data_IF_226041883487
#
_entry.id   IF_226041883487
#
_cell.length_a   1.000
_cell.length_b   1.000
_cell.length_c   1.000
_cell.angle_alpha   90.00
_cell.angle_beta   90.00
_cell.angle_gamma   90.00
#
_symmetry.space_group_name_H-M   'P 1'
#
loop_
_entity.id
_entity.type
_entity.pdbx_description
1 polymer ?
#
# COMPACT_ATOMS: atom_id res chain seq x y z
N UNK A 1 13.36 -21.93 19.02
CA UNK A 1 12.47 -23.40 17.90
C UNK A 1 12.53 -22.37 16.50
N UNK A 2 12.63 -22.66 15.60
CA UNK A 2 13.15 -22.58 14.04
C UNK A 2 11.64 -21.96 13.56
N UNK A 3 10.80 -20.38 12.94
CA UNK A 3 10.38 -20.20 12.29
C UNK A 3 9.80 -21.50 11.18
N UNK A 4 10.58 -22.02 10.56
CA UNK A 4 10.63 -23.02 9.41
C UNK A 4 9.97 -24.07 9.92
N UNK A 5 9.94 -25.11 11.01
CA UNK A 5 10.04 -25.82 12.10
C UNK A 5 8.01 -26.01 11.92
N UNK A 6 7.51 -24.74 12.34
CA UNK A 6 6.09 -24.37 12.75
C UNK A 6 5.22 -24.55 11.76
N UNK A 7 5.88 -24.14 10.43
CA UNK A 7 4.85 -24.47 8.98
C UNK A 7 4.87 -26.16 8.66
N UNK A 8 5.54 -26.75 9.00
CA UNK A 8 5.79 -28.27 8.56
C UNK A 8 4.98 -29.08 9.09
N UNK A 9 4.72 -28.97 10.40
CA UNK A 9 4.40 -29.40 11.75
C UNK A 9 2.73 -28.87 11.72
N UNK A 10 2.38 -27.83 10.85
CA UNK A 10 1.20 -27.38 11.44
C UNK A 10 -0.04 -28.44 11.11
N UNK A 11 -0.96 -27.98 11.62
CA UNK A 11 -2.30 -29.01 11.70
C UNK A 11 -3.14 -28.74 10.41
N UNK A 12 -3.59 -29.60 9.56
CA UNK A 12 -4.61 -29.43 8.69
C UNK A 12 -5.66 -28.65 8.43
N UNK A 13 -5.92 -28.40 9.21
CA UNK A 13 -6.74 -26.71 9.63
C UNK A 13 -6.39 -25.25 8.81
N UNK A 14 -4.45 -25.43 10.70
CA UNK A 14 -4.04 -24.58 10.34
C UNK A 14 -3.18 -24.35 8.36
N UNK A 15 -3.33 -25.29 7.72
CA UNK A 15 -3.03 -25.19 6.44
C UNK A 15 -4.08 -24.98 5.43
N UNK A 16 -5.34 -25.14 5.75
CA UNK A 16 -6.47 -24.81 4.58
C UNK A 16 -6.31 -22.91 5.01
N UNK A 17 -5.73 -22.50 6.38
CA UNK A 17 -5.88 -20.54 6.06
C UNK A 17 -4.47 -20.38 5.13
N UNK A 18 -3.74 -21.51 4.91
CA UNK A 18 -2.64 -21.14 4.26
C UNK A 18 -3.20 -21.07 2.66
N UNK A 19 -4.30 -21.48 2.07
CA UNK A 19 -4.78 -21.45 0.60
C UNK A 19 -5.76 -20.42 0.81
N UNK A 20 -6.83 -20.73 1.77
CA UNK A 20 -7.57 -19.51 1.77
C UNK A 20 -7.88 -19.05 3.33
N UNK A 21 -7.81 -17.49 3.13
CA UNK A 21 -7.71 -16.34 4.43
C UNK A 21 -9.12 -17.02 4.79
N UNK A 22 -8.69 -17.55 6.48
CA UNK A 22 -10.04 -17.21 7.53
C UNK A 22 -10.33 -18.71 7.80
N UNK A 23 -10.31 -20.00 6.83
CA UNK A 23 -11.37 -21.05 6.49
C UNK A 23 -10.42 -21.91 7.96
N UNK A 24 -9.05 -21.38 8.71
CA UNK A 24 -8.85 -22.69 9.41
C UNK A 24 -8.98 -21.83 11.05
N UNK A 25 -9.45 -20.57 10.86
CA UNK A 25 -10.03 -19.92 12.06
C UNK A 25 -11.75 -20.32 12.30
N UNK A 26 -12.08 -20.82 11.54
CA UNK A 26 -13.53 -21.42 11.27
C UNK A 26 -13.40 -22.67 11.83
N UNK A 27 -12.54 -23.61 11.41
CA UNK A 27 -12.14 -24.82 11.90
C UNK A 27 -12.09 -24.86 13.23
N UNK A 28 -11.39 -23.91 14.30
CA UNK A 28 -11.00 -23.51 15.41
C UNK A 28 -12.13 -22.56 15.66
N UNK A 29 -13.57 -22.67 15.32
CA UNK A 29 -14.68 -22.23 16.09
C UNK A 29 -14.51 -20.50 16.45
N UNK A 30 -13.70 -19.87 15.63
CA UNK A 30 -13.45 -18.38 15.87
C UNK A 30 -14.15 -17.86 14.46
N UNK A 31 -15.34 -17.99 14.76
CA UNK A 31 -16.46 -17.45 13.47
C UNK A 31 -16.03 -16.19 12.76
N UNK A 32 -15.95 -15.26 14.07
CA UNK A 32 -16.11 -14.02 13.85
C UNK A 32 -14.59 -13.18 12.62
N UNK A 33 -13.68 -13.79 13.24
CA UNK A 33 -12.29 -13.73 12.93
C UNK A 33 -12.21 -14.46 11.33
N UNK A 34 -12.81 -15.31 11.45
CA UNK A 34 -12.99 -16.27 9.94
C UNK A 34 -13.63 -15.75 9.07
N UNK A 35 -14.89 -15.08 9.32
CA UNK A 35 -15.90 -14.53 8.48
C UNK A 35 -14.87 -13.14 8.17
N UNK A 36 -14.59 -12.07 8.68
CA UNK A 36 -13.71 -10.86 8.75
C UNK A 36 -12.90 -11.35 7.68
N UNK A 37 -11.40 -12.25 7.96
CA UNK A 37 -10.78 -12.21 7.03
C UNK A 37 -11.04 -12.99 5.71
N UNK A 38 -12.36 -13.92 5.05
CA UNK A 38 -12.85 -14.82 4.32
C UNK A 38 -13.56 -13.06 3.14
N UNK A 39 -13.93 -12.27 4.17
CA UNK A 39 -14.62 -11.51 3.33
C UNK A 39 -13.56 -10.03 2.69
N UNK A 40 -12.69 -9.86 3.53
CA UNK A 40 -11.50 -9.18 3.24
C UNK A 40 -10.60 -9.48 1.91
N UNK A 41 -10.31 -10.86 1.95
CA UNK A 41 -9.71 -11.93 1.02
C UNK A 41 -10.99 -11.80 -0.10
N UNK A 42 -12.02 -12.02 -0.19
CA UNK A 42 -13.13 -11.62 -1.37
C UNK A 42 -13.61 -10.66 -1.44
N UNK A 43 -13.50 -9.15 -1.02
CA UNK A 43 -13.11 -7.89 -1.53
C UNK A 43 -11.92 -7.51 -2.14
N UNK A 44 -10.56 -8.16 -1.53
CA UNK A 44 -9.18 -7.99 -1.91
C UNK A 44 -9.26 -8.65 -3.53
N UNK A 45 -9.51 -9.69 -3.66
CA UNK A 45 -9.91 -10.56 -4.93
C UNK A 45 -10.77 -9.67 -5.91
N UNK A 46 -11.79 -9.48 -5.54
CA UNK A 46 -13.44 -8.63 -6.45
C UNK A 46 -12.29 -7.14 -7.08
N UNK A 47 -11.16 -6.40 -5.91
CA UNK A 47 -10.85 -5.06 -6.32
C UNK A 47 -9.42 -5.54 -7.17
N UNK A 48 -8.27 -6.56 -7.19
CA UNK A 48 -7.83 -7.24 -7.96
C UNK A 48 -7.82 -7.40 -9.39
N UNK A 49 -8.89 -8.27 -9.66
CA UNK A 49 -9.64 -8.79 -10.78
C UNK A 49 -10.19 -7.87 -11.72
N UNK A 50 -11.06 -7.04 -11.07
CA UNK A 50 -11.98 -5.70 -11.56
C UNK A 50 -10.81 -4.55 -11.88
N UNK A 51 -10.06 -4.49 -11.30
CA UNK A 51 -9.18 -2.71 -11.43
C UNK A 51 -7.67 -3.29 -11.02
N UNK A 52 -7.37 -3.75 -9.72
CA UNK A 52 -6.41 -3.40 -9.38
C UNK A 52 -4.69 -3.84 -9.90
N UNK A 53 -5.12 -5.21 -10.93
CA UNK A 53 -4.22 -5.49 -11.99
C UNK A 53 -3.47 -4.48 -12.99
N UNK A 54 -4.45 -3.37 -13.53
CA UNK A 54 -4.50 -2.29 -14.55
C UNK A 54 -4.17 -1.25 -13.94
N UNK A 55 -4.57 -1.16 -12.78
CA UNK A 55 -4.13 0.09 -12.04
C UNK A 55 -2.64 -0.56 -11.45
N UNK A 56 -1.94 -1.39 -11.22
CA UNK A 56 -0.50 -1.75 -11.36
C UNK A 56 0.25 -1.28 -12.12
N UNK A 57 -0.11 -2.19 -13.24
CA UNK A 57 0.19 -1.59 -15.00
C UNK A 57 0.19 -0.15 -15.24
N UNK A 58 -1.05 0.14 -15.10
CA UNK A 58 -0.49 2.00 -15.26
C UNK A 58 0.02 3.34 -14.51
N UNK A 59 0.59 2.57 -13.50
CA UNK A 59 1.70 3.41 -12.95
C UNK A 59 3.05 2.94 -13.47
N UNK A 60 3.42 2.07 -14.23
CA UNK A 60 4.48 1.83 -14.98
C UNK A 60 4.03 2.46 -16.52
N UNK A 61 3.03 2.11 -17.18
CA UNK A 61 2.69 2.51 -18.78
C UNK A 61 2.54 4.21 -18.66
N UNK A 62 1.61 4.66 -17.67
CA UNK A 62 1.36 6.16 -17.57
C UNK A 62 0.14 6.24 -18.44
N UNK A 63 -0.08 5.27 -19.20
CA UNK A 63 -1.23 5.90 -20.37
C UNK A 63 -0.67 5.05 -21.48
N UNK A 64 -1.56 4.33 -22.65
CA UNK A 64 -1.50 3.82 -23.89
C UNK A 64 -2.67 4.23 -24.88
N UNK A 65 -3.20 5.00 -24.18
CA UNK A 65 -4.03 5.86 -25.43
C UNK A 65 -4.26 6.87 -25.17
N UNK A 66 -3.95 7.74 -26.28
CA UNK A 66 -3.71 8.98 -26.05
C UNK A 66 -5.37 9.48 -26.98
N UNK A 67 -5.82 10.42 -26.44
CA UNK A 67 -7.01 11.84 -26.10
C UNK A 67 -7.22 11.76 -28.02
N UNK A 68 -8.24 11.39 -28.56
CA UNK A 68 -8.24 11.53 -30.14
C UNK A 68 -10.35 12.11 -30.60
N UNK A 69 -10.15 13.55 -30.32
CA UNK A 69 -11.70 14.45 -30.29
C UNK A 69 -12.07 13.61 -31.78
N UNK A 70 -11.26 13.76 -32.62
CA UNK A 70 -12.10 13.61 -34.28
C UNK A 70 -12.42 12.11 -34.18
N UNK A 71 -11.86 10.86 -33.56
CA UNK A 71 -12.12 9.89 -34.15
C UNK A 71 -13.37 9.04 -32.26
N UNK A 72 -13.71 10.15 -31.79
CA UNK A 72 -14.68 10.15 -30.63
C UNK A 72 -13.75 9.27 -29.76
N UNK A 73 -12.71 8.86 -29.54
CA UNK A 73 -11.74 7.73 -28.63
C UNK A 73 -11.56 8.75 -27.66
N UNK A 74 -11.60 7.85 -26.40
CA UNK A 74 -11.14 8.88 -24.74
C UNK A 74 -9.91 8.17 -24.69
N UNK A 75 -9.36 9.42 -24.12
CA UNK A 75 -7.74 9.17 -23.96
C UNK A 75 -7.46 8.98 -22.38
N UNK A 76 -6.64 8.51 -22.02
CA UNK A 76 -6.08 7.47 -20.78
C UNK A 76 -5.48 8.90 -20.14
N UNK A 77 -5.70 8.87 -18.70
CA UNK A 77 -5.15 10.14 -18.26
C UNK A 77 -3.80 9.72 -16.89
N UNK A 78 -3.06 10.01 -17.27
CA UNK A 78 -1.68 9.38 -17.11
C UNK A 78 -1.66 10.18 -15.21
N UNK A 79 -1.81 11.56 -15.06
CA UNK A 79 -2.23 11.91 -13.55
C UNK A 79 -2.78 10.76 -12.76
N UNK A 80 -4.46 10.09 -13.02
CA UNK A 80 -5.35 9.46 -12.77
C UNK A 80 -4.55 7.97 -12.77
N UNK A 81 -3.76 7.34 -13.55
CA UNK A 81 -3.11 6.43 -13.56
C UNK A 81 -2.05 6.13 -12.62
N UNK A 82 -1.40 7.10 -12.57
CA UNK A 82 -0.46 7.24 -11.33
C UNK A 82 -0.73 7.25 -9.57
N UNK A 83 -1.93 7.66 -9.65
CA UNK A 83 -2.41 7.77 -8.43
C UNK A 83 -3.13 6.38 -8.01
N UNK A 84 -3.71 6.21 -8.89
CA UNK A 84 -4.62 4.87 -9.17
C UNK A 84 -3.43 3.32 -8.49
N UNK A 85 -2.99 3.48 -9.59
CA UNK A 85 -1.30 2.53 -9.68
C UNK A 85 -0.74 2.89 -8.01
N UNK A 86 -0.53 3.83 -7.73
CA UNK A 86 0.05 3.88 -6.15
C UNK A 86 -1.18 3.41 -5.14
N UNK A 87 -1.84 3.73 -5.57
CA UNK A 87 -3.36 3.18 -4.31
C UNK A 87 -3.48 1.67 -4.21
N UNK A 88 -3.38 1.21 -5.50
CA UNK A 88 -3.15 0.02 -6.07
C UNK A 88 -2.17 -0.86 -5.13
N UNK A 89 -0.78 -0.45 -5.06
CA UNK A 89 0.73 -0.53 -4.25
C UNK A 89 0.31 -0.91 -3.03
N UNK A 90 -0.31 0.62 -2.76
CA UNK A 90 -0.72 0.11 -0.65
C UNK A 90 -1.76 -1.04 -0.41
N UNK A 91 -2.75 -0.80 -1.77
CA UNK A 91 -3.67 -2.18 -1.49
C UNK A 91 -3.00 -3.40 -1.27
N UNK A 92 -2.06 -3.62 -2.26
CA UNK A 92 -1.28 -4.97 -2.41
C UNK A 92 -0.45 -4.94 -1.07
N UNK A 93 0.35 -3.72 -0.84
CA UNK A 93 0.90 -4.26 0.91
C UNK A 93 0.06 -4.52 1.93
N UNK A 94 -1.30 -3.65 2.11
CA UNK A 94 -1.90 -4.19 2.66
C UNK A 94 -2.18 -5.33 2.68
N UNK A 95 -2.90 -6.49 1.39
CA UNK A 95 -3.00 -7.49 1.25
C UNK A 95 -2.25 -8.53 1.93
N UNK A 96 -0.45 -8.40 1.59
CA UNK A 96 0.26 -8.70 2.26
C UNK A 96 0.50 -8.96 3.74
N UNK A 97 0.26 -7.78 4.35
CA UNK A 97 -0.18 -7.58 6.06
C UNK A 97 -0.95 -8.35 6.12
N UNK A 98 -2.50 -8.27 5.63
CA UNK A 98 -3.55 -8.93 5.97
C UNK A 98 -3.15 -10.67 6.22
N UNK A 99 -2.53 -11.01 4.98
CA UNK A 99 -2.14 -12.14 4.99
C UNK A 99 -1.01 -13.15 5.37
N UNK A 100 -0.34 -12.10 6.12
CA UNK A 100 0.40 -12.30 7.23
C UNK A 100 -0.18 -12.40 8.70
N UNK A 101 -0.72 -11.66 9.02
CA UNK A 101 -1.48 -11.47 10.23
C UNK A 101 -2.40 -13.00 10.32
N UNK A 102 -3.43 -13.42 9.28
CA UNK A 102 -4.09 -14.66 8.69
C UNK A 102 -3.37 -15.50 9.59
N UNK A 103 -1.43 -16.23 8.62
CA UNK A 103 -1.03 -16.92 9.27
C UNK A 103 -0.66 -17.00 10.43
N UNK A 104 -0.27 -15.89 10.92
CA UNK A 104 0.28 -16.34 12.56
C UNK A 104 -0.49 -16.16 13.39
N UNK A 105 -1.52 -15.49 12.99
CA UNK A 105 -3.01 -15.86 13.73
C UNK A 105 -3.31 -17.27 14.28
N UNK A 106 -3.50 -18.07 12.75
CA UNK A 106 -4.26 -19.34 12.92
C UNK A 106 -2.43 -20.14 13.75
N UNK A 107 -1.24 -19.96 13.36
CA UNK A 107 -0.40 -20.54 13.86
C UNK A 107 -0.80 -20.67 15.54
N UNK A 108 -1.02 -19.35 15.61
CA UNK A 108 -1.24 -19.42 17.44
C UNK A 108 -2.71 -20.12 17.71
N UNK A 109 -3.54 -19.92 16.95
CA UNK A 109 -4.60 -20.77 17.80
C UNK A 109 -4.91 -21.92 17.48
N UNK A 110 -3.92 -22.93 16.66
CA UNK A 110 -2.85 -24.04 16.37
C UNK A 110 -2.67 -24.47 17.66
N UNK A 111 -1.50 -23.88 18.23
CA UNK A 111 -0.40 -24.03 19.32
C UNK A 111 -1.47 -23.78 20.72
N UNK A 112 -2.62 -23.26 20.67
CA UNK A 112 -3.38 -23.07 21.98
C UNK A 112 -4.13 -24.44 21.83
N UNK A 113 -4.87 -24.71 20.76
CA UNK A 113 -5.72 -25.70 20.67
C UNK A 113 -5.11 -27.31 21.08
N UNK A 114 -3.53 -27.26 20.12
CA UNK A 114 -2.95 -28.61 21.11
C UNK A 114 -2.59 -28.62 22.27
N UNK A 115 -2.38 -27.11 22.79
CA UNK A 115 -2.41 -27.84 24.57
C UNK A 115 -3.75 -27.94 24.94
N UNK A 116 -4.87 -28.09 24.30
CA UNK A 116 -6.24 -28.61 24.95
C UNK A 116 -6.68 -26.76 25.58
N UNK A 117 -6.08 -25.44 25.35
CA UNK A 117 -6.86 -24.22 25.71
C UNK A 117 -7.68 -23.86 24.58
N UNK A 118 -8.82 -23.57 25.08
CA UNK A 118 -9.70 -22.47 24.23
C UNK A 118 -9.33 -21.27 23.64
N UNK A 119 -9.25 -21.26 22.01
CA UNK A 119 -8.64 -20.40 21.80
C UNK A 119 -9.39 -19.26 21.98
N UNK A 120 -8.62 -17.46 22.00
CA UNK A 120 -9.34 -16.90 22.29
C UNK A 120 -10.76 -16.22 21.51
N UNK A 121 -11.50 -15.98 21.98
CA UNK A 121 -12.73 -15.15 21.44
C UNK A 121 -11.80 -13.46 20.56
N UNK A 122 -13.20 -13.31 19.98
CA UNK A 122 -12.48 -12.01 18.74
C UNK A 122 -12.54 -11.00 19.78
N UNK A 123 -13.72 -10.72 20.94
CA UNK A 123 -13.15 -9.80 21.78
C UNK A 123 -12.26 -9.78 22.67
N UNK A 124 -11.58 -11.49 23.25
CA UNK A 124 -10.41 -11.24 24.15
C UNK A 124 -9.52 -11.26 23.26
N UNK A 125 -9.31 -11.78 22.05
CA UNK A 125 -8.22 -11.30 21.11
C UNK A 125 -7.77 -9.44 21.36
N UNK A 126 -9.09 -8.73 20.76
CA UNK A 126 -9.20 -7.35 20.88
C UNK A 126 -8.63 -6.83 22.52
N UNK A 127 -9.72 -7.08 23.63
CA UNK A 127 -8.87 -7.10 24.76
C UNK A 127 -7.05 -7.20 24.88
N UNK A 128 -6.99 -8.33 24.51
CA UNK A 128 -5.73 -8.71 24.52
C UNK A 128 -4.59 -8.11 24.14
N UNK A 129 -4.94 -7.60 22.93
CA UNK A 129 -4.16 -6.65 22.02
C UNK A 129 -4.17 -5.34 22.70
N UNK A 130 -5.43 -4.91 23.34
CA UNK A 130 -5.65 -3.62 23.65
C UNK A 130 -4.82 -3.67 25.33
N UNK A 131 -4.75 -4.81 26.35
CA UNK A 131 -4.32 -4.46 27.32
C UNK A 131 -2.99 -4.88 26.96
N UNK A 132 -2.26 -5.21 26.04
CA UNK A 132 -0.60 -5.71 25.79
C UNK A 132 0.01 -4.28 25.17
N UNK A 133 -0.76 -3.70 24.83
CA UNK A 133 -0.52 -2.50 23.78
C UNK A 133 -1.77 -1.69 22.99
N UNK A 134 -2.47 -0.93 24.49
CA UNK A 134 -3.16 -0.35 24.10
C UNK A 134 -3.09 1.41 22.86
N UNK A 135 -1.81 1.70 23.38
CA UNK A 135 -1.67 2.75 22.38
C UNK A 135 -0.81 2.28 20.98
N UNK A 136 -0.79 0.96 20.73
CA UNK A 136 -0.48 0.50 19.47
C UNK A 136 -1.57 0.39 18.56
N UNK A 137 -2.87 -0.12 19.22
CA UNK A 137 -3.98 -0.31 18.58
C UNK A 137 -4.87 1.08 18.36
N UNK A 138 -4.99 2.00 19.35
CA UNK A 138 -4.86 3.23 18.93
C UNK A 138 -4.90 4.08 17.91
N UNK A 139 -2.91 3.70 18.00
CA UNK A 139 -2.49 4.43 16.76
C UNK A 139 -2.74 3.72 15.61
N UNK A 140 -3.58 2.66 15.19
CA UNK A 140 -3.45 2.32 14.03
C UNK A 140 -4.44 2.90 12.81
N UNK A 141 -5.47 3.51 13.77
CA UNK A 141 -6.33 4.26 12.92
C UNK A 141 -5.86 5.70 12.78
N UNK A 142 -5.13 6.67 13.41
CA UNK A 142 -4.00 7.61 13.12
C UNK A 142 -3.24 7.55 12.27
N UNK A 143 -2.37 6.04 11.94
CA UNK A 143 -1.63 5.62 11.13
C UNK A 143 -1.90 5.39 9.89
N UNK A 144 -3.09 4.80 9.91
CA UNK A 144 -3.35 4.63 8.69
C UNK A 144 -4.61 5.82 7.80
N UNK A 145 -4.46 6.60 8.36
CA UNK A 145 -5.13 8.25 8.58
C UNK A 145 -3.93 9.15 7.67
N UNK A 146 -2.62 8.98 8.40
CA UNK A 146 -1.48 9.64 7.77
C UNK A 146 -1.15 9.01 7.08
N UNK A 147 -0.90 7.83 7.03
CA UNK A 147 -0.49 7.08 5.24
C UNK A 147 -1.16 7.32 4.50
N UNK A 148 -2.54 7.71 4.49
CA UNK A 148 -3.39 7.93 3.40
C UNK A 148 -3.19 8.98 2.81
N UNK A 149 -3.26 9.86 3.47
CA UNK A 149 -3.24 11.31 3.50
C UNK A 149 -2.17 12.35 3.45
N UNK A 150 -1.43 11.30 3.90
CA UNK A 150 0.00 12.70 4.16
C UNK A 150 0.97 11.87 3.13
N UNK A 151 1.07 10.42 3.38
CA UNK A 151 2.20 9.62 3.18
C UNK A 151 2.14 9.62 1.12
N UNK A 152 1.13 8.99 0.72
CA UNK A 152 0.00 9.24 -0.07
C UNK A 152 0.52 9.84 -1.10
N UNK A 153 -0.10 11.44 -1.15
CA UNK A 153 0.26 12.52 -1.90
C UNK A 153 1.60 13.23 -1.90
N UNK A 154 2.88 12.57 -0.87
CA UNK A 154 4.07 12.89 -0.77
C UNK A 154 4.71 12.19 -1.86
N UNK A 155 4.73 10.39 -1.55
CA UNK A 155 4.66 10.01 -3.23
C UNK A 155 4.70 10.17 -3.79
N UNK A 156 3.11 10.47 -4.25
CA UNK A 156 2.76 10.55 -5.66
C UNK A 156 3.26 11.95 -6.18
N UNK A 157 3.58 12.83 -5.27
CA UNK A 157 4.58 13.87 -5.76
C UNK A 157 6.03 13.77 -6.34
N UNK A 158 6.81 13.21 -5.29
CA UNK A 158 7.74 12.59 -5.83
C UNK A 158 7.53 11.61 -7.52
N UNK A 159 7.02 11.18 -7.55
CA UNK A 159 7.04 10.17 -8.72
C UNK A 159 6.45 11.12 -9.59
N UNK A 160 5.75 12.06 -9.84
CA UNK A 160 5.48 13.36 -10.53
C UNK A 160 6.72 14.03 -11.02
N UNK A 161 7.43 13.90 -10.10
CA UNK A 161 8.93 14.68 -9.80
C UNK A 161 10.37 13.49 -11.63
N UNK A 162 9.69 12.68 -11.43
CA UNK A 162 10.21 11.48 -12.20
C UNK A 162 9.75 11.49 -13.69
N UNK A 163 8.75 12.22 -13.79
CA UNK A 163 7.96 12.07 -15.50
C UNK A 163 8.59 13.02 -15.79
N UNK A 164 8.07 13.31 -17.57
CA UNK A 164 7.89 14.61 -17.90
C UNK A 164 6.89 15.49 -17.61
N UNK A 165 5.80 14.71 -16.81
CA UNK A 165 4.65 15.48 -16.49
C UNK A 165 4.62 17.20 -16.30
N UNK A 166 4.27 18.04 -16.88
CA UNK A 166 4.54 19.43 -16.68
C UNK A 166 4.64 20.03 -17.95
N UNK A 167 4.52 21.14 -18.03
CA UNK A 167 4.66 22.32 -19.11
C UNK A 167 3.43 21.94 -20.51
N UNK A 168 4.16 21.22 -21.24
CA UNK A 168 3.42 20.60 -22.66
C UNK A 168 3.16 19.20 -22.57
N UNK A 169 3.18 18.37 -21.56
CA UNK A 169 2.46 17.03 -21.40
C UNK A 169 1.52 17.52 -19.89
N UNK A 170 0.62 17.68 -20.45
CA UNK A 170 -0.90 17.84 -19.90
C UNK A 170 -1.86 17.16 -20.67
N UNK A 171 -2.33 16.44 -19.45
CA UNK A 171 -3.77 15.73 -20.72
C UNK A 171 -4.37 16.67 -21.34
N UNK A 172 -4.67 16.72 -22.66
CA UNK A 172 -4.48 14.71 -23.11
C UNK A 172 -3.20 13.86 -23.39
N UNK A 173 -1.82 14.29 -23.87
CA UNK A 173 -1.01 14.22 -23.80
C UNK A 173 -0.76 13.14 -22.66
N UNK A 174 -0.02 11.98 -23.27
CA UNK A 174 0.18 10.74 -22.16
C UNK A 174 1.41 11.46 -21.62
N UNK A 175 1.79 11.39 -20.32
CA UNK A 175 3.19 11.85 -19.52
C UNK A 175 4.38 9.91 -19.90
N UNK A 176 5.37 10.11 -19.92
CA UNK A 176 6.33 9.00 -19.41
C UNK A 176 7.24 9.45 -18.49
N UNK A 177 8.05 8.26 -18.28
CA UNK A 177 9.23 7.70 -17.01
C UNK A 177 10.26 8.89 -17.68
N UNK A 178 10.77 9.67 -17.10
CA UNK A 178 11.95 10.84 -17.53
C UNK A 178 12.19 11.71 -16.60
N UNK A 179 13.88 11.91 -16.50
CA UNK A 179 14.40 12.86 -15.81
C UNK A 179 14.41 14.14 -16.47
N UNK A 180 13.78 14.34 -17.40
CA UNK A 180 13.85 15.68 -17.85
C UNK A 180 13.69 17.36 -16.94
N UNK A 181 12.64 16.54 -15.85
CA UNK A 181 12.89 17.86 -14.98
C UNK A 181 14.01 17.94 -14.11
N UNK A 182 14.70 16.58 -13.23
CA UNK A 182 16.01 16.85 -13.10
C UNK A 182 17.30 17.56 -13.91
N UNK A 183 17.29 17.36 -15.14
CA UNK A 183 17.68 17.31 -15.65
C UNK A 183 17.79 19.03 -16.50
N UNK A 184 16.70 19.92 -16.09
CA UNK A 184 16.56 21.19 -16.57
C UNK A 184 16.70 22.05 -15.00
N UNK A 185 16.64 21.48 -13.62
CA UNK A 185 17.10 21.89 -12.39
C UNK A 185 18.59 22.04 -12.39
N UNK A 186 19.28 20.65 -12.51
CA UNK A 186 20.57 20.48 -12.52
C UNK A 186 21.25 20.70 -13.51
N UNK A 187 20.72 21.17 -14.86
CA UNK A 187 21.52 21.05 -15.72
C UNK A 187 22.30 22.37 -15.95
N UNK A 188 23.11 23.04 -16.86
CA UNK A 188 23.30 24.51 -17.25
C UNK A 188 22.37 25.65 -17.49
N UNK A 189 21.67 26.13 -16.98
CA UNK A 189 20.62 27.26 -17.61
C UNK A 189 19.72 27.63 -16.18
N UNK A 190 19.12 28.95 -16.88
CA UNK A 190 18.51 30.36 -16.29
C UNK A 190 17.53 29.03 -14.73
N UNK A 191 16.99 28.36 -15.43
CA UNK A 191 16.13 27.40 -14.32
C UNK A 191 17.48 26.67 -13.02
N UNK A 192 18.04 26.24 -13.34
CA UNK A 192 19.27 25.29 -12.36
C UNK A 192 19.96 27.00 -11.80
N UNK A 193 20.25 27.54 -12.10
CA UNK A 193 20.86 28.62 -11.29
C UNK A 193 19.98 29.45 -10.15
N UNK A 194 18.92 29.84 -10.73
CA UNK A 194 17.32 29.84 -10.06
C UNK A 194 17.61 29.11 -8.70
N UNK A 195 17.29 27.76 -9.16
CA UNK A 195 16.96 26.77 -8.09
C UNK A 195 17.82 26.67 -7.04
N UNK A 196 19.45 26.87 -7.66
CA UNK A 196 20.02 27.10 -6.55
C UNK A 196 20.93 28.57 -5.80
N UNK A 197 20.17 29.23 -5.95
CA UNK A 197 20.77 30.76 -5.43
C UNK A 197 19.14 29.97 -4.34
N UNK A 198 18.20 29.95 -4.88
CA UNK A 198 16.85 29.91 -3.41
C UNK A 198 17.00 29.06 -2.91
N UNK A 199 17.91 27.44 -3.25
CA UNK A 199 17.86 26.81 -2.35
C UNK A 199 19.42 27.14 -1.21
N UNK A 200 20.30 27.42 -1.83
CA UNK A 200 21.72 28.10 -1.07
C UNK A 200 20.82 29.09 -0.18
N UNK A 201 20.14 30.44 -0.14
CA UNK A 201 19.31 31.00 0.42
C UNK A 201 18.78 30.30 1.88
N UNK A 202 17.65 29.60 1.23
CA UNK A 202 16.87 28.45 2.39
C UNK A 202 17.68 28.30 3.06
N UNK A 203 18.90 27.15 2.55
CA UNK A 203 19.70 27.20 3.42
C UNK A 203 20.46 27.72 4.60
N UNK A 204 20.92 28.68 4.37
CA UNK A 204 21.21 29.88 4.75
C UNK A 204 20.71 29.93 5.64
N UNK A 205 19.37 30.41 5.93
CA UNK A 205 18.54 30.79 6.43
C UNK A 205 17.95 29.65 8.09
N UNK A 206 17.71 28.20 7.46
CA UNK A 206 17.95 28.04 7.96
C UNK A 206 18.80 27.02 9.23
N UNK A 207 19.95 27.38 8.28
CA UNK A 207 21.25 27.27 9.90
C UNK A 207 21.16 28.47 10.21
N UNK A 208 20.76 29.59 10.11
CA UNK A 208 21.04 31.34 10.87
C UNK A 208 20.07 31.29 11.65
N UNK A 209 18.71 30.73 11.49
CA UNK A 209 17.46 31.02 12.22
C UNK A 209 17.55 29.63 13.03
N UNK A 210 18.37 28.86 13.15
CA UNK A 210 18.47 27.30 14.10
C UNK A 210 19.53 27.54 15.17
N UNK A 211 20.22 28.65 14.95
CA UNK A 211 21.84 29.01 15.48
C UNK A 211 21.02 29.77 16.65
#
# INVERSE_FOLDING_TARGET
MTKTAGLRSASWQAKLSFVVMGLGQLCYGQIVKGLLYLLSLAGLVVYFVARGVEDIIGIFTLGTQQENLWLGIEGDNSMQMLIMGLFAVVVLIFTIALYVSNVKDVLYTSREAAKGRRPHSFKESIAYAADGKFYLSALILPLIGVAMFSILPIVFMILIAFTDFGGEVVHPVLASWSLSAWQKILGVGNVGSTFGKILGWNVIWAVVSTS
#
